data_IF_370538726863
#
_entry.id   IF_370538726863
#
_cell.length_a   1.000
_cell.length_b   1.000
_cell.length_c   1.000
_cell.angle_alpha   90.00
_cell.angle_beta   90.00
_cell.angle_gamma   90.00
#
_symmetry.space_group_name_H-M   'P 1'
#
loop_
_entity.id
_entity.type
_entity.pdbx_description
1 polymer ?
#
# COMPACT_ATOMS: atom_id res chain seq x y z
N UNK A 1 -10.64 10.00 -16.37
CA UNK A 1 -9.69 9.70 -15.73
C UNK A 1 -8.54 10.50 -16.26
N UNK A 2 -8.09 11.73 -15.64
CA UNK A 2 -7.09 12.19 -16.34
C UNK A 2 -5.61 11.52 -15.18
N UNK A 3 -4.73 10.79 -15.79
CA UNK A 3 -3.66 10.24 -15.88
C UNK A 3 -2.60 11.07 -15.33
N UNK A 4 -1.67 11.86 -14.49
CA UNK A 4 -1.28 12.71 -14.19
C UNK A 4 0.08 12.11 -13.88
N UNK A 5 0.93 12.76 -14.99
CA UNK A 5 2.18 12.10 -15.40
C UNK A 5 3.81 13.04 -14.09
N UNK A 6 2.84 12.99 -12.81
CA UNK A 6 3.70 13.22 -11.83
C UNK A 6 3.28 12.71 -10.33
N UNK A 7 3.76 11.86 -9.89
CA UNK A 7 3.50 11.41 -8.85
C UNK A 7 2.56 9.67 -8.92
N UNK A 8 3.32 8.42 -9.18
CA UNK A 8 2.65 7.23 -8.33
C UNK A 8 2.19 8.06 -7.07
N UNK A 9 0.99 6.98 -6.47
CA UNK A 9 0.76 7.21 -5.15
C UNK A 9 1.00 6.42 -4.55
N UNK A 10 1.19 6.65 -2.88
CA UNK A 10 1.71 5.69 -2.05
C UNK A 10 0.70 5.05 -1.64
N UNK A 11 0.63 3.12 -1.98
CA UNK A 11 -0.03 2.22 -2.01
C UNK A 11 0.29 1.14 -1.64
N UNK A 12 -0.80 0.08 -0.61
CA UNK A 12 -0.41 -1.05 -0.91
C UNK A 12 -1.87 -1.94 -1.09
N UNK A 13 -1.45 -3.24 -1.67
CA UNK A 13 -2.89 -4.05 -1.92
C UNK A 13 -2.98 -5.58 -1.90
N UNK A 14 -3.74 -6.12 -1.74
CA UNK A 14 -3.78 -7.67 -2.13
C UNK A 14 -4.71 -8.27 -2.24
N UNK A 15 -4.68 -10.16 -1.82
CA UNK A 15 -5.79 -10.94 -1.63
C UNK A 15 -6.29 -11.43 -0.44
N UNK A 16 -7.48 -12.06 0.16
CA UNK A 16 -7.53 -13.00 0.86
C UNK A 16 -8.46 -13.80 0.72
N UNK A 17 -7.94 -15.02 0.32
CA UNK A 17 -8.57 -16.11 -0.38
C UNK A 17 -9.39 -16.65 0.98
N UNK A 18 -10.78 -17.04 0.55
CA UNK A 18 -11.80 -18.59 1.06
C UNK A 18 -12.09 -17.86 1.90
N UNK A 19 -12.76 -16.22 1.96
CA UNK A 19 -13.51 -15.60 2.73
C UNK A 19 -15.24 -16.26 2.54
N UNK A 20 -15.55 -17.08 3.63
CA UNK A 20 -17.00 -18.09 3.36
C UNK A 20 -18.03 -17.83 4.75
N UNK A 21 -18.97 -18.33 4.56
CA UNK A 21 -20.00 -18.94 5.88
C UNK A 21 -20.22 -17.28 6.53
N UNK A 22 -20.11 -17.26 7.79
CA UNK A 22 -19.72 -16.31 8.44
C UNK A 22 -17.92 -15.35 9.07
N UNK A 23 -17.09 -15.66 8.10
CA UNK A 23 -15.79 -15.14 8.01
C UNK A 23 -16.10 -14.07 7.60
N UNK A 24 -15.09 -12.87 8.51
CA UNK A 24 -14.95 -11.14 8.09
C UNK A 24 -13.69 -11.13 8.30
N UNK A 25 -13.01 -9.83 7.91
CA UNK A 25 -11.89 -9.62 8.12
C UNK A 25 -11.46 -8.50 7.78
N UNK A 26 -10.90 -7.48 8.88
CA UNK A 26 -10.52 -6.36 8.52
C UNK A 26 -9.49 -5.94 8.24
N UNK A 27 -9.19 -5.25 6.89
CA UNK A 27 -7.76 -4.91 6.82
C UNK A 27 -7.53 -3.53 6.93
N UNK A 28 -6.30 -3.24 8.06
CA UNK A 28 -5.86 -2.12 8.48
C UNK A 28 -4.69 -1.27 7.93
N UNK A 29 -4.73 -0.46 7.54
CA UNK A 29 -3.33 0.00 7.29
C UNK A 29 -2.37 0.85 8.36
N UNK A 30 -1.40 0.93 8.19
CA UNK A 30 -1.11 1.92 9.50
C UNK A 30 0.26 2.99 9.76
N UNK A 31 0.41 3.88 10.28
CA UNK A 31 1.41 4.95 10.30
C UNK A 31 2.80 4.23 11.39
N UNK A 32 3.41 4.81 10.76
CA UNK A 32 4.88 4.27 11.74
C UNK A 32 4.78 4.59 13.45
N UNK A 33 3.71 5.20 13.65
CA UNK A 33 3.51 4.74 15.26
C UNK A 33 2.04 3.97 15.36
N UNK A 34 2.22 3.04 14.51
CA UNK A 34 0.79 2.53 15.05
C UNK A 34 -0.37 2.83 14.52
N UNK A 35 -0.83 3.92 13.97
CA UNK A 35 -2.14 4.75 14.37
C UNK A 35 -2.97 3.87 12.79
N UNK A 36 -3.98 3.74 12.62
CA UNK A 36 -5.15 3.06 11.59
C UNK A 36 -5.25 4.45 10.52
N UNK A 37 -4.44 4.34 9.19
CA UNK A 37 -4.96 5.34 8.74
C UNK A 37 -5.69 4.80 7.57
N UNK A 38 -5.94 3.51 7.42
CA UNK A 38 -7.14 3.47 6.76
C UNK A 38 -7.77 1.92 6.74
N UNK A 39 -8.89 1.75 6.69
CA UNK A 39 -9.82 0.35 7.01
C UNK A 39 -10.03 0.11 5.73
N UNK A 40 -10.10 -1.58 5.47
CA UNK A 40 -11.21 -2.33 4.54
C UNK A 40 -11.96 -3.20 5.00
N UNK A 41 -13.23 -3.46 5.13
CA UNK A 41 -13.97 -4.28 5.54
C UNK A 41 -14.28 -5.28 4.59
N UNK A 42 -13.81 -6.58 4.89
CA UNK A 42 -14.20 -7.65 3.70
C UNK A 42 -14.97 -8.31 4.80
N UNK A 43 -16.39 -8.07 3.87
CA UNK A 43 -17.63 -8.84 4.71
C UNK A 43 -17.85 -10.38 3.97
N UNK A 44 -18.65 -11.04 4.88
CA UNK A 44 -18.88 -12.30 4.92
C UNK A 44 -19.47 -12.52 3.35
N UNK A 45 -18.79 -13.26 2.65
CA UNK A 45 -19.17 -13.94 1.40
C UNK A 45 -19.31 -15.11 1.45
N UNK A 46 -20.22 -15.70 0.45
CA UNK A 46 -20.76 -16.75 0.33
C UNK A 46 -20.84 -17.23 -1.19
N UNK A 47 -19.73 -16.83 -1.63
CA UNK A 47 -19.32 -17.41 -2.95
C UNK A 47 -18.21 -18.53 -2.92
N UNK A 48 -19.01 -19.24 -3.69
CA UNK A 48 -17.69 -20.77 -3.99
C UNK A 48 -16.42 -20.67 -3.01
N UNK A 49 -16.08 -21.62 -2.67
CA UNK A 49 -14.92 -22.25 -1.90
C UNK A 49 -13.72 -21.92 -3.16
N UNK A 50 -12.64 -21.39 -2.22
CA UNK A 50 -11.65 -20.89 -3.34
C UNK A 50 -11.88 -19.13 -3.97
N UNK A 51 -12.46 -18.28 -3.38
CA UNK A 51 -12.88 -17.14 -3.71
C UNK A 51 -11.80 -15.82 -3.29
N UNK A 52 -11.36 -15.12 -3.98
CA UNK A 52 -10.39 -14.04 -4.00
C UNK A 52 -10.68 -12.76 -3.44
N UNK A 53 -11.03 -12.73 -2.80
CA UNK A 53 -10.94 -11.07 -1.93
C UNK A 53 -10.10 -10.31 -2.21
N UNK A 54 -10.01 -9.18 -2.84
CA UNK A 54 -9.28 -8.07 -3.09
C UNK A 54 -9.57 -6.86 -2.28
N UNK A 55 -8.52 -6.62 -1.65
CA UNK A 55 -8.48 -5.33 -0.99
C UNK A 55 -7.30 -4.59 -1.26
N UNK A 56 -7.57 -2.79 -1.15
CA UNK A 56 -6.72 -1.85 -1.55
C UNK A 56 -6.52 -0.77 -1.02
N UNK A 57 -4.86 0.02 -0.87
CA UNK A 57 -5.32 1.29 -0.29
C UNK A 57 -4.63 2.10 -1.31
N UNK A 58 -4.59 3.71 -1.36
CA UNK A 58 -4.16 4.29 -2.36
C UNK A 58 -4.03 5.74 -1.62
N UNK A 59 -3.02 5.51 -1.00
CA UNK A 59 -2.57 7.27 -0.08
C UNK A 59 -2.02 8.29 -0.89
N UNK A 60 -2.12 9.49 -0.26
CA UNK A 60 -1.59 10.40 -1.58
C UNK A 60 -0.45 11.21 -0.56
N UNK A 61 0.15 11.07 0.86
CA UNK A 61 0.96 11.21 1.49
C UNK A 61 1.81 10.42 2.80
N UNK A 62 0.35 9.53 2.99
CA UNK A 62 0.89 9.02 4.22
C UNK A 62 1.57 7.72 4.05
N UNK A 63 2.93 7.63 4.74
CA UNK A 63 3.38 5.77 4.51
C UNK A 63 2.58 5.16 5.53
N UNK A 64 1.69 3.81 4.52
CA UNK A 64 1.76 3.04 5.11
C UNK A 64 3.34 1.86 5.71
N UNK A 65 3.54 1.64 7.26
CA UNK A 65 4.46 1.14 7.38
C UNK A 65 4.12 -0.17 7.56
N UNK A 66 3.00 -0.60 7.91
CA UNK A 66 2.23 -1.60 8.47
C UNK A 66 0.66 -2.24 7.98
N UNK A 67 0.40 -3.61 7.27
CA UNK A 67 -0.94 -4.21 7.37
C UNK A 67 -0.86 -4.75 8.33
N UNK A 68 -2.57 -4.74 8.72
CA UNK A 68 -3.08 -5.54 9.88
C UNK A 68 -4.07 -6.39 9.66
N UNK A 69 -4.34 -7.20 9.33
CA UNK A 69 -5.54 -8.08 8.89
C UNK A 69 -5.99 -8.89 10.08
N UNK A 70 -7.45 -8.64 10.44
CA UNK A 70 -7.89 -9.05 11.84
C UNK A 70 -8.98 -9.93 11.57
N UNK A 71 -9.50 -10.99 11.88
CA UNK A 71 -10.63 -11.64 11.62
C UNK A 71 -11.60 -11.01 12.80
N UNK A 72 -12.60 -10.41 12.25
CA UNK A 72 -13.72 -9.96 12.99
C UNK A 72 -15.41 -10.64 12.53
N UNK A 73 -15.26 -11.91 11.94
CA UNK A 73 -16.53 -12.72 11.75
C UNK A 73 -16.61 -13.42 12.92
N UNK A 74 -17.46 -14.76 13.03
CA UNK A 74 -17.36 -15.69 13.61
C UNK A 74 -17.46 -17.06 13.45
N UNK A 75 -17.29 -18.44 14.51
CA UNK A 75 -16.95 -19.34 14.04
C UNK A 75 -15.66 -19.83 14.90
N UNK A 76 -15.10 -20.87 14.70
CA UNK A 76 -14.03 -21.35 15.09
C UNK A 76 -13.32 -21.97 14.26
N UNK A 77 -12.02 -22.24 14.29
CA UNK A 77 -11.14 -22.59 13.32
C UNK A 77 -11.03 -21.88 12.02
N UNK A 78 -10.67 -20.80 12.19
CA UNK A 78 -10.62 -19.99 10.99
C UNK A 78 -8.98 -19.81 10.36
N UNK A 79 -8.78 -20.45 9.13
CA UNK A 79 -7.77 -19.59 8.47
C UNK A 79 -7.14 -18.60 7.79
N UNK A 80 -6.29 -18.66 7.71
CA UNK A 80 -6.05 -17.33 6.80
C UNK A 80 -4.96 -17.14 5.88
N UNK A 81 -5.83 -17.29 4.34
CA UNK A 81 -4.98 -17.39 2.93
C UNK A 81 -4.48 -16.09 2.48
N UNK A 82 -3.68 -15.31 2.26
CA UNK A 82 -3.37 -13.98 1.49
C UNK A 82 -2.14 -14.24 0.32
N UNK A 83 -2.81 -14.00 -0.87
CA UNK A 83 -1.70 -13.91 -1.96
C UNK A 83 -1.76 -12.32 -2.88
N UNK A 84 -1.21 -12.44 -3.47
CA UNK A 84 -0.68 -11.28 -4.54
C UNK A 84 -0.47 -9.43 -3.55
N UNK A 85 0.35 -9.74 -2.78
CA UNK A 85 0.50 -8.45 -1.97
C UNK A 85 1.68 -7.72 -2.74
N UNK A 86 0.96 -6.24 -3.31
CA UNK A 86 2.19 -5.57 -3.34
C UNK A 86 1.91 -3.98 -2.85
N UNK A 87 3.25 -3.21 -3.22
CA UNK A 87 2.90 -2.39 -2.83
C UNK A 87 3.26 -1.35 -3.73
N UNK A 88 2.77 -0.15 -3.92
CA UNK A 88 3.92 1.22 -4.59
C UNK A 88 4.37 2.55 -3.81
N UNK A 89 5.46 2.68 -3.74
CA UNK A 89 5.86 3.05 -3.00
C UNK A 89 6.46 4.22 -3.99
N UNK A 90 6.51 5.83 -3.19
CA UNK A 90 6.78 6.82 -4.13
C UNK A 90 8.19 7.62 -3.05
N UNK A 91 8.79 8.26 -4.17
CA UNK A 91 10.27 8.33 -3.42
C UNK A 91 9.85 9.66 -2.64
N UNK A 92 10.17 9.84 -1.02
CA UNK A 92 10.03 10.84 -0.48
C UNK A 92 10.69 11.95 -1.13
N UNK A 93 10.28 13.51 -1.38
CA UNK A 93 10.14 14.75 -1.55
C UNK A 93 11.71 15.04 -1.58
N UNK A 94 12.39 14.52 -0.09
CA UNK A 94 13.64 14.83 0.03
C UNK A 94 14.47 14.52 -0.47
N UNK A 95 14.39 12.99 -0.80
CA UNK A 95 14.97 12.45 -2.21
C UNK A 95 15.19 12.96 -3.53
N UNK A 96 13.96 13.32 -3.87
CA UNK A 96 13.75 13.76 -5.16
C UNK A 96 14.32 15.52 -5.17
N UNK A 97 14.47 16.37 -3.75
CA UNK A 97 15.49 17.14 -3.44
C UNK A 97 16.89 17.06 -3.62
N UNK A 98 17.21 15.87 -2.84
CA UNK A 98 19.04 15.23 -3.02
C UNK A 98 19.26 15.14 -4.21
N UNK A 99 18.25 14.50 -4.92
CA UNK A 99 18.50 13.70 -6.33
C UNK A 99 18.90 14.96 -7.51
N UNK A 100 17.66 16.44 -7.21
CA UNK A 100 17.71 17.75 -8.10
C UNK A 100 19.19 18.33 -7.91
N UNK A 101 19.56 18.49 -6.31
CA UNK A 101 20.62 19.16 -5.78
C UNK A 101 21.74 18.63 -6.37
N UNK A 102 22.11 16.86 -6.56
CA UNK A 102 23.18 16.40 -7.06
C UNK A 102 23.27 16.25 -8.57
N UNK A 103 22.39 16.74 -9.19
CA UNK A 103 22.30 17.26 -10.65
C UNK A 103 22.97 18.34 -10.63
N UNK A 104 22.41 19.41 -10.22
CA UNK A 104 22.69 20.92 -10.31
C UNK A 104 24.08 21.24 -9.67
N UNK A 105 24.76 20.39 -9.03
CA UNK A 105 26.25 20.50 -8.92
C UNK A 105 26.85 20.30 -9.47
N UNK A 106 26.92 18.62 -10.28
CA UNK A 106 27.41 18.07 -11.27
C UNK A 106 27.50 18.99 -12.54
N UNK A 107 26.71 19.57 -13.05
CA UNK A 107 26.41 20.15 -14.40
C UNK A 107 27.19 21.46 -13.65
N UNK A 108 27.42 22.03 -12.91
CA UNK A 108 28.09 23.18 -12.55
C UNK A 108 29.90 23.07 -12.25
N UNK A 109 29.52 22.21 -11.78
CA UNK A 109 31.31 21.44 -11.99
C UNK A 109 31.61 21.04 -13.12
N UNK A 110 30.88 20.93 -13.67
CA UNK A 110 31.18 20.37 -15.70
C UNK A 110 31.36 21.51 -16.00
N UNK A 111 30.44 22.36 -16.11
CA UNK A 111 30.77 24.00 -16.38
C UNK A 111 32.09 24.67 -16.00
N UNK A 112 32.05 24.92 -14.80
CA UNK A 112 33.77 25.24 -14.53
C UNK A 112 34.90 24.62 -15.12
N UNK A 113 34.87 23.02 -15.39
CA UNK A 113 35.68 22.52 -16.08
C UNK A 113 36.33 23.19 -17.52
N UNK A 114 35.49 23.78 -18.06
CA UNK A 114 35.50 24.33 -19.56
C UNK A 114 36.34 25.41 -19.82
N UNK A 115 36.84 26.14 -18.83
CA UNK A 115 37.71 27.42 -18.63
C UNK A 115 39.26 27.27 -18.69
#
# INVERSE_FOLDING_TARGET
MTSSILGGRPGAGGIILDIDGAEEFTVQARNAVDDVIGTVVLPPNNELDGSATRWGFDFGTDVIHSIRIVFTGAGGGVGLAFDNFSTNAVPEPASMLALGTGFAALALKRRGRRH
#
